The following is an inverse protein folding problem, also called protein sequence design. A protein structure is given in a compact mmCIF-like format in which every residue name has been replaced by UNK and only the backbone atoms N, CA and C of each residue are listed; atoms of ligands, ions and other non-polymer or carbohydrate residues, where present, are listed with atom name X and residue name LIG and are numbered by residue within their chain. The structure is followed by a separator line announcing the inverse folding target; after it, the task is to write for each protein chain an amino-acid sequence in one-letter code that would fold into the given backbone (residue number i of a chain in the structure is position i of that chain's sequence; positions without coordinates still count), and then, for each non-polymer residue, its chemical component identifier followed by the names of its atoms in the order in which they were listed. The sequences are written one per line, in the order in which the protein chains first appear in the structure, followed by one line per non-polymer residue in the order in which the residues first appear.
data_IF_185941217399
#
_entry.id   IF_185941217399
#
_cell.length_a   1.000
_cell.length_b   1.000
_cell.length_c   1.000
_cell.angle_alpha   90.00
_cell.angle_beta   90.00
_cell.angle_gamma   90.00
#
_symmetry.space_group_name_H-M   'P 1'
#
loop_
_entity.id
_entity.type
_entity.pdbx_description
1 polymer ?
#
# COMPACT_ATOMS: atom_id res chain seq x y z
N UNK A 1 -34.17 12.17 34.77
CA UNK A 1 -35.12 13.45 34.07
C UNK A 1 -34.34 14.10 33.52
N UNK A 2 -33.63 14.43 32.42
CA UNK A 2 -33.29 15.04 31.64
C UNK A 2 -33.01 15.15 30.48
N UNK A 3 -32.93 15.43 29.13
CA UNK A 3 -33.20 14.74 27.81
C UNK A 3 -31.93 16.17 27.71
N UNK A 4 -30.96 15.67 26.80
CA UNK A 4 -30.09 16.64 26.06
C UNK A 4 -30.12 16.11 24.30
N UNK A 5 -30.79 17.20 23.78
CA UNK A 5 -31.02 17.22 22.10
C UNK A 5 -29.99 17.57 21.80
N UNK A 6 -29.18 16.70 20.71
CA UNK A 6 -28.06 18.08 19.95
C UNK A 6 -28.85 18.12 18.53
N UNK A 7 -28.48 19.43 18.46
CA UNK A 7 -28.87 19.87 17.32
C UNK A 7 -28.22 19.98 16.38
N UNK A 8 -27.92 19.23 15.16
CA UNK A 8 -27.36 19.39 13.67
C UNK A 8 -27.67 20.55 13.11
N UNK A 9 -26.55 21.20 13.25
CA UNK A 9 -26.56 22.92 12.09
C UNK A 9 -25.91 22.27 10.52
N UNK A 10 -27.02 22.25 9.84
CA UNK A 10 -26.17 22.06 8.56
C UNK A 10 -25.82 23.36 7.35
N UNK A 11 -24.97 23.65 7.39
CA UNK A 11 -24.14 24.82 6.45
C UNK A 11 -24.39 24.34 5.14
N UNK A 12 -25.82 24.45 3.95
CA UNK A 12 -25.21 24.27 2.66
C UNK A 12 -24.68 26.02 2.29
N UNK A 13 -23.71 25.71 1.25
CA UNK A 13 -23.06 26.72 0.87
C UNK A 13 -23.50 25.67 -0.65
N UNK A 14 -24.43 26.67 -1.42
CA UNK A 14 -24.51 26.92 -3.14
C UNK A 14 -23.44 27.28 -3.60
N UNK A 15 -22.97 26.44 -4.67
CA UNK A 15 -22.51 27.18 -6.00
C UNK A 15 -23.11 27.49 -6.83
N UNK A 16 -23.98 28.73 -7.42
CA UNK A 16 -24.45 29.14 -8.78
C UNK A 16 -23.24 29.34 -9.84
N UNK A 17 -23.10 28.05 -10.93
CA UNK A 17 -22.23 28.10 -12.15
C UNK A 17 -22.95 29.11 -12.96
N UNK A 18 -23.05 30.04 -13.42
CA UNK A 18 -23.39 30.59 -14.44
C UNK A 18 -22.52 30.04 -15.71
N UNK A 19 -23.71 29.64 -16.91
CA UNK A 19 -23.38 29.16 -17.96
C UNK A 19 -23.61 30.30 -19.06
N UNK A 20 -22.63 30.62 -20.07
CA UNK A 20 -22.74 31.80 -21.29
C UNK A 20 -22.71 30.89 -22.17
N UNK A 21 -23.71 31.07 -22.87
CA UNK A 21 -23.62 30.53 -24.27
C UNK A 21 -23.39 31.95 -25.20
N UNK A 22 -22.36 31.53 -26.16
CA UNK A 22 -21.75 32.24 -27.22
C UNK A 22 -22.35 31.36 -28.80
N UNK A 23 -23.17 32.07 -29.19
CA UNK A 23 -23.85 31.70 -30.49
C UNK A 23 -22.65 32.31 -31.59
N UNK A 24 -22.22 31.69 -32.50
CA UNK A 24 -21.71 32.10 -33.86
C UNK A 24 -22.33 32.07 -34.52
N UNK A 25 -22.82 33.15 -35.70
CA UNK A 25 -23.36 33.05 -36.72
C UNK A 25 -22.75 32.51 -37.92
N UNK A 26 -23.27 32.13 -38.80
CA UNK A 26 -22.59 31.87 -40.00
C UNK A 26 -22.79 32.90 -41.38
N UNK A 27 -21.78 32.95 -41.74
CA UNK A 27 -21.62 33.91 -43.09
C UNK A 27 -21.14 33.41 -44.16
N UNK A 28 -21.77 32.90 -45.01
CA UNK A 28 -21.26 32.17 -46.54
C UNK A 28 -20.45 33.74 -47.73
N UNK A 29 -19.62 33.31 -47.99
CA UNK A 29 -18.51 33.91 -49.06
C UNK A 29 -17.55 33.18 -50.24
N UNK A 30 -18.32 32.82 -51.33
CA UNK A 30 -17.55 32.15 -52.24
C UNK A 30 -16.31 33.31 -52.93
N UNK A 31 -15.21 32.31 -53.13
CA UNK A 31 -14.89 32.28 -54.52
C UNK A 31 -13.21 32.17 -54.72
N UNK A 32 -12.87 31.33 -55.51
CA UNK A 32 -11.35 31.73 -56.43
C UNK A 32 -10.15 31.36 -55.92
N UNK A 33 -9.44 29.83 -56.06
CA UNK A 33 -8.41 29.64 -56.14
C UNK A 33 -7.25 30.34 -57.82
N UNK A 34 -6.36 30.70 -57.59
CA UNK A 34 -4.99 29.71 -57.61
C UNK A 34 -3.90 29.79 -57.21
N UNK A 35 -3.26 28.78 -57.63
CA UNK A 35 -1.98 28.45 -57.62
C UNK A 35 0.08 28.83 -56.54
N UNK A 36 0.14 27.57 -55.92
CA UNK A 36 1.76 28.15 -55.91
C UNK A 36 2.28 28.56 -54.73
N UNK A 37 2.82 27.40 -54.26
CA UNK A 37 4.31 27.40 -53.38
C UNK A 37 4.00 27.11 -52.46
N UNK A 38 5.25 25.68 -52.29
CA UNK A 38 5.29 25.04 -50.86
C UNK A 38 5.79 25.98 -49.71
N UNK A 39 4.97 25.64 -48.58
CA UNK A 39 5.50 25.85 -47.19
C UNK A 39 5.35 24.69 -46.60
N UNK A 40 6.93 24.45 -46.32
CA UNK A 40 7.49 23.07 -45.25
C UNK A 40 6.59 24.08 -44.15
N UNK A 41 6.46 23.51 -43.55
CA UNK A 41 5.78 23.46 -41.90
C UNK A 41 6.73 23.34 -41.10
N UNK A 42 7.59 24.71 -40.55
CA UNK A 42 8.68 24.54 -39.51
C UNK A 42 8.07 24.46 -38.12
N UNK A 43 7.91 22.75 -37.76
CA UNK A 43 7.40 22.35 -36.52
C UNK A 43 8.29 23.48 -35.39
N UNK A 44 7.62 24.23 -34.82
CA UNK A 44 7.75 24.81 -33.43
C UNK A 44 7.88 24.05 -32.71
N UNK A 45 8.80 23.53 -32.22
CA UNK A 45 9.93 23.21 -31.28
C UNK A 45 9.69 24.14 -30.12
N UNK A 46 8.30 24.06 -29.27
CA UNK A 46 8.38 24.82 -28.23
C UNK A 46 9.59 24.71 -27.11
N UNK A 47 9.49 25.22 -26.99
CA UNK A 47 10.79 25.89 -25.54
C UNK A 47 10.98 25.11 -24.52
N UNK A 48 10.99 23.51 -24.45
CA UNK A 48 11.09 22.25 -22.86
C UNK A 48 11.39 24.21 -22.07
N UNK A 49 10.73 24.96 -21.25
CA UNK A 49 11.44 25.67 -19.95
C UNK A 49 12.00 24.39 -19.03
N UNK A 50 13.19 24.56 -19.00
CA UNK A 50 13.86 24.09 -17.78
C UNK A 50 13.21 25.08 -16.91
N UNK A 51 12.91 25.15 -15.80
CA UNK A 51 13.11 25.21 -14.75
C UNK A 51 14.49 25.83 -14.11
N UNK A 52 14.66 27.05 -14.49
CA UNK A 52 16.12 27.94 -14.16
C UNK A 52 17.01 27.69 -12.94
N UNK A 53 15.75 27.50 -11.84
CA UNK A 53 15.74 26.96 -10.39
C UNK A 53 16.84 25.42 -10.11
N UNK A 54 18.07 25.15 -9.71
CA UNK A 54 18.25 24.08 -9.43
C UNK A 54 17.49 23.44 -8.28
N UNK A 55 16.87 22.19 -7.83
CA UNK A 55 16.03 21.47 -7.04
C UNK A 55 16.47 21.85 -5.63
N UNK A 56 15.68 22.12 -5.01
CA UNK A 56 16.45 22.36 -3.33
C UNK A 56 16.97 21.62 -2.77
N UNK A 57 17.36 21.00 -1.86
CA UNK A 57 18.54 20.19 -1.08
C UNK A 57 16.76 19.26 -0.48
N UNK A 58 15.86 19.34 -0.44
CA UNK A 58 14.77 18.34 0.11
C UNK A 58 14.46 17.66 -1.53
N UNK A 59 14.35 18.27 -2.51
CA UNK A 59 13.86 17.47 -3.52
C UNK A 59 15.20 16.81 -4.03
N UNK A 60 16.25 17.40 -4.28
CA UNK A 60 17.05 16.47 -4.26
C UNK A 60 17.88 14.71 -3.35
N UNK A 61 17.59 15.31 -2.39
CA UNK A 61 17.39 14.36 -1.57
C UNK A 61 16.40 12.97 -1.50
N UNK A 62 14.98 13.63 -1.53
CA UNK A 62 13.86 12.82 -2.16
C UNK A 62 14.46 11.87 -3.45
N UNK A 63 14.58 12.57 -4.72
CA UNK A 63 14.92 11.62 -6.02
C UNK A 63 16.02 11.19 -5.49
N UNK A 64 16.84 10.99 -4.65
CA UNK A 64 18.21 9.87 -4.25
C UNK A 64 17.42 8.82 -3.86
N UNK A 65 16.47 8.89 -2.85
CA UNK A 65 15.84 8.05 -1.69
C UNK A 65 14.88 7.03 -3.20
N UNK A 66 14.02 8.05 -3.79
CA UNK A 66 13.48 7.28 -4.43
C UNK A 66 13.76 6.28 -5.72
N UNK A 67 15.51 6.82 -5.78
CA UNK A 67 16.14 5.93 -6.67
C UNK A 67 16.95 4.17 -5.74
N UNK A 68 17.29 4.77 -4.41
CA UNK A 68 17.77 3.98 -3.79
C UNK A 68 16.80 2.72 -3.78
N UNK A 69 15.72 3.08 -3.39
CA UNK A 69 14.53 2.16 -3.22
C UNK A 69 14.10 1.61 -4.14
N UNK A 70 14.65 1.81 -5.34
CA UNK A 70 14.16 1.19 -6.27
C UNK A 70 12.88 1.39 -7.12
N UNK A 71 12.24 2.72 -7.06
CA UNK A 71 10.82 3.29 -6.95
C UNK A 71 10.50 3.51 -8.82
N UNK A 72 9.81 2.47 -9.48
CA UNK A 72 9.51 3.45 -10.63
C UNK A 72 9.06 4.38 -11.17
N UNK A 73 10.27 5.19 -12.07
CA UNK A 73 10.35 6.10 -12.58
C UNK A 73 9.16 7.23 -12.69
N UNK A 74 7.61 6.61 -12.99
CA UNK A 74 6.42 7.29 -13.43
C UNK A 74 5.92 7.30 -11.81
N UNK A 75 6.16 6.60 -10.79
CA UNK A 75 6.11 6.69 -9.18
C UNK A 75 6.45 7.15 -8.48
N UNK A 76 8.18 7.48 -9.24
CA UNK A 76 8.92 8.33 -8.43
C UNK A 76 8.62 9.65 -9.05
N UNK A 77 8.36 10.37 -10.28
CA UNK A 77 7.75 11.28 -10.45
C UNK A 77 6.57 11.92 -10.05
N UNK A 78 5.56 10.79 -9.96
CA UNK A 78 4.12 11.83 -8.93
C UNK A 78 4.74 12.20 -7.92
N UNK A 79 5.37 10.79 -7.14
CA UNK A 79 6.02 11.26 -5.65
C UNK A 79 6.62 12.73 -5.11
N UNK A 80 7.23 13.26 -6.31
CA UNK A 80 8.11 14.08 -6.40
C UNK A 80 7.02 15.87 -6.79
N UNK A 81 6.07 15.48 -7.19
CA UNK A 81 5.45 16.42 -8.34
C UNK A 81 4.54 16.99 -6.93
N UNK A 82 3.92 15.76 -5.80
CA UNK A 82 3.26 15.73 -5.00
C UNK A 82 3.90 16.22 -3.88
N UNK A 83 5.36 15.78 -3.60
CA UNK A 83 6.16 16.82 -2.45
C UNK A 83 6.42 17.89 -2.73
N UNK A 84 6.18 18.79 -3.98
CA UNK A 84 6.41 19.99 -4.36
C UNK A 84 5.19 20.65 -4.12
N UNK A 85 4.21 20.08 -4.34
CA UNK A 85 2.52 20.68 -4.13
C UNK A 85 2.36 21.60 -2.94
N UNK A 86 2.87 20.97 -1.74
CA UNK A 86 3.21 20.81 -0.21
C UNK A 86 4.01 19.99 0.73
N UNK A 87 3.36 20.62 1.93
CA UNK A 87 3.93 19.56 3.11
C UNK A 87 3.50 18.49 3.54
N UNK A 88 2.24 17.89 2.57
CA UNK A 88 1.37 16.97 2.86
C UNK A 88 2.36 14.98 3.50
N UNK A 89 2.57 15.12 1.88
CA UNK A 89 3.51 13.80 1.56
C UNK A 89 4.68 14.18 2.71
N UNK A 90 5.35 14.90 3.61
CA UNK A 90 6.57 14.82 4.67
C UNK A 90 5.90 14.54 5.61
N UNK A 91 4.99 15.39 5.81
CA UNK A 91 3.52 15.11 7.11
C UNK A 91 2.92 14.04 7.26
N UNK A 92 3.00 13.29 6.55
CA UNK A 92 2.25 12.22 6.15
C UNK A 92 3.43 11.02 6.71
N UNK A 93 4.73 11.26 5.89
CA UNK A 93 5.95 10.51 6.29
C UNK A 93 5.87 10.39 7.76
N UNK A 94 6.50 11.91 8.51
CA UNK A 94 6.35 11.99 9.56
C UNK A 94 5.28 11.34 10.76
N UNK A 95 4.32 11.32 10.72
CA UNK A 95 3.50 10.50 11.28
C UNK A 95 3.83 8.73 10.94
N UNK A 96 4.58 8.54 10.12
CA UNK A 96 4.46 7.04 9.64
C UNK A 96 6.03 6.35 10.59
N UNK A 97 6.80 7.67 10.72
CA UNK A 97 8.27 7.35 11.46
C UNK A 97 7.89 7.60 12.95
N UNK A 98 7.17 8.29 13.84
CA UNK A 98 6.86 8.90 14.59
C UNK A 98 5.82 7.64 15.48
N UNK A 99 5.42 6.67 14.42
CA UNK A 99 4.35 5.41 14.64
C UNK A 99 5.59 4.32 15.36
N UNK A 100 4.89 3.30 15.80
CA UNK A 100 5.69 2.16 16.31
C UNK A 100 6.57 1.64 15.02
N UNK A 101 8.32 1.48 15.41
CA UNK A 101 9.14 1.16 14.90
C UNK A 101 8.69 -0.75 13.84
N UNK A 102 8.32 -1.36 14.63
CA UNK A 102 7.97 -2.57 13.96
C UNK A 102 6.90 -2.56 12.91
N UNK A 103 6.00 -1.46 12.90
CA UNK A 103 5.18 -1.75 11.97
C UNK A 103 5.89 -1.18 10.48
N UNK A 104 7.07 -0.71 10.34
CA UNK A 104 7.67 -0.45 9.13
C UNK A 104 9.16 -1.01 8.84
N UNK A 105 9.19 -2.40 9.66
CA UNK A 105 10.44 -3.25 9.20
C UNK A 105 10.49 -3.82 7.78
N UNK A 106 11.21 -3.36 7.04
CA UNK A 106 11.45 -4.00 6.33
C UNK A 106 11.67 -5.74 6.30
N UNK A 107 11.01 -6.69 6.31
CA UNK A 107 11.19 -8.45 5.49
C UNK A 107 11.45 -8.45 4.12
N UNK A 108 12.02 -9.08 4.00
CA UNK A 108 11.74 -9.34 2.21
C UNK A 108 12.95 -10.76 1.83
N UNK A 109 13.23 -11.27 0.27
CA UNK A 109 14.29 -12.12 0.44
C UNK A 109 15.76 -11.82 0.25
N UNK A 110 15.71 -10.50 1.29
CA UNK A 110 17.19 -9.34 0.96
C UNK A 110 17.23 -9.37 2.57
N UNK A 111 16.11 -8.61 3.50
CA UNK A 111 15.84 -8.71 4.52
C UNK A 111 15.66 -9.32 5.52
N UNK A 112 16.67 -9.77 6.87
CA UNK A 112 15.97 -10.97 7.02
C UNK A 112 16.00 -10.70 8.60
N UNK A 113 15.08 -11.57 9.55
CA UNK A 113 15.25 -10.75 10.62
C UNK A 113 15.74 -11.78 11.88
N UNK A 114 16.68 -11.75 12.97
CA UNK A 114 16.88 -12.47 13.49
C UNK A 114 16.56 -13.62 13.99
N UNK A 115 17.17 -14.77 14.26
CA UNK A 115 16.15 -15.94 14.49
C UNK A 115 15.70 -16.17 15.53
N UNK A 116 16.34 -15.20 16.53
CA UNK A 116 16.20 -15.16 17.75
C UNK A 116 15.16 -13.96 18.20
N UNK A 117 14.71 -13.49 17.09
CA UNK A 117 13.55 -12.44 17.28
C UNK A 117 12.20 -13.04 17.69
N UNK A 118 11.65 -12.50 18.54
CA UNK A 118 9.67 -12.83 18.70
C UNK A 118 9.32 -11.70 19.22
N UNK A 119 8.12 -11.16 18.93
CA UNK A 119 7.86 -10.31 19.49
C UNK A 119 7.40 -10.30 21.09
N UNK A 120 7.48 -9.56 22.25
CA UNK A 120 7.09 -9.92 23.51
C UNK A 120 5.57 -9.78 24.10
N UNK A 121 4.79 -8.91 23.03
CA UNK A 121 3.25 -8.61 23.17
C UNK A 121 2.44 -9.63 22.33
N UNK A 122 2.62 -10.74 22.05
CA UNK A 122 2.26 -11.75 21.35
C UNK A 122 0.75 -12.39 22.18
N UNK A 123 -0.38 -12.02 21.90
CA UNK A 123 -1.42 -12.29 22.25
C UNK A 123 -2.04 -13.73 21.52
N UNK A 124 -2.88 -14.74 22.26
CA UNK A 124 -3.33 -15.79 21.48
C UNK A 124 -4.63 -15.04 20.69
N UNK A 125 -4.90 -15.23 19.60
CA UNK A 125 -5.96 -15.21 18.88
C UNK A 125 -7.43 -16.35 19.07
N UNK A 126 -8.23 -15.75 20.12
CA UNK A 126 -9.45 -16.27 20.61
C UNK A 126 -10.85 -15.41 19.61
N UNK A 127 -12.12 -16.54 20.11
CA UNK A 127 -12.91 -15.82 19.24
C UNK A 127 -13.69 -15.09 19.48
N UNK A 128 -13.90 -13.91 18.84
CA UNK A 128 -14.44 -12.43 18.36
C UNK A 128 -15.50 -12.09 17.47
N UNK A 129 -14.90 -11.02 16.97
CA UNK A 129 -15.78 -10.81 15.49
C UNK A 129 -15.25 -11.66 14.47
N UNK A 130 -13.82 -11.90 14.49
CA UNK A 130 -13.61 -13.14 13.54
C UNK A 130 -13.34 -14.46 14.12
N UNK A 131 -13.10 -15.27 13.12
CA UNK A 131 -13.01 -16.76 13.62
C UNK A 131 -11.72 -17.59 12.94
N UNK A 132 -11.29 -18.48 13.87
CA UNK A 132 -9.99 -18.99 13.88
C UNK A 132 -10.06 -20.36 13.43
N UNK A 133 -9.31 -20.90 12.18
CA UNK A 133 -9.49 -22.18 11.72
C UNK A 133 -8.68 -23.43 12.82
N UNK A 134 -7.89 -22.82 13.47
CA UNK A 134 -7.50 -23.81 14.50
C UNK A 134 -6.63 -22.98 15.96
N UNK A 135 -6.24 -23.32 16.61
CA UNK A 135 -6.11 -23.08 18.22
C UNK A 135 -4.31 -22.67 18.19
N UNK A 136 -3.67 -22.07 18.86
CA UNK A 136 -2.53 -21.47 19.48
C UNK A 136 -2.41 -20.25 18.29
N UNK A 137 -3.05 -19.85 17.45
CA UNK A 137 -2.85 -18.63 16.68
C UNK A 137 -2.41 -17.53 17.55
N UNK A 138 -1.51 -16.39 17.10
CA UNK A 138 -0.89 -15.60 17.92
C UNK A 138 -1.03 -14.31 17.01
N UNK A 139 -1.19 -13.16 17.47
CA UNK A 139 -0.68 -11.86 16.67
C UNK A 139 0.02 -10.97 18.00
N UNK A 140 0.40 -9.94 17.61
CA UNK A 140 1.11 -8.93 18.43
C UNK A 140 -0.07 -8.07 18.52
N UNK A 141 -0.61 -7.54 19.70
CA UNK A 141 -1.67 -7.11 20.39
C UNK A 141 -2.19 -6.00 19.41
N UNK A 142 -1.40 -5.38 19.61
CA UNK A 142 -1.93 -3.83 18.38
C UNK A 142 -2.85 -4.79 17.08
N UNK A 143 -2.14 -5.63 16.42
CA UNK A 143 -2.55 -5.78 15.27
C UNK A 143 -3.85 -6.87 15.63
N UNK A 144 -3.90 -7.55 16.85
CA UNK A 144 -5.15 -8.48 17.37
C UNK A 144 -6.33 -7.13 17.38
N UNK A 145 -6.22 -6.12 17.96
CA UNK A 145 -7.11 -5.11 18.07
C UNK A 145 -7.62 -4.75 16.93
N UNK A 146 -6.99 -4.09 15.82
CA UNK A 146 -6.70 -3.51 14.27
C UNK A 146 -7.75 -5.06 13.74
N UNK A 147 -7.32 -6.53 13.97
CA UNK A 147 -8.41 -7.65 13.50
C UNK A 147 -9.64 -7.57 13.97
N UNK A 148 -9.56 -7.90 15.12
CA UNK A 148 -11.28 -7.68 16.03
C UNK A 148 -11.94 -6.30 14.98
N UNK A 149 -11.49 -5.16 14.81
CA UNK A 149 -11.87 -3.96 14.48
C UNK A 149 -12.41 -3.88 13.12
N UNK A 150 -11.46 -4.71 12.45
CA UNK A 150 -12.29 -5.30 10.83
C UNK A 150 -12.92 -6.26 10.84
N UNK A 151 -12.87 -7.02 11.24
CA UNK A 151 -13.65 -8.15 11.84
C UNK A 151 -15.13 -7.67 12.13
N UNK A 152 -15.04 -6.98 13.07
CA UNK A 152 -16.74 -6.32 13.21
C UNK A 152 -17.53 -5.15 12.67
N UNK A 153 -16.35 -4.82 11.45
CA UNK A 153 -16.80 -4.02 10.29
C UNK A 153 -17.60 -4.81 9.40
N UNK A 154 -16.97 -6.18 8.86
CA UNK A 154 -17.19 -7.15 7.72
C UNK A 154 -18.38 -8.14 8.40
N UNK A 155 -18.68 -8.48 10.05
CA UNK A 155 -20.07 -8.83 10.41
C UNK A 155 -20.72 -8.01 9.79
N UNK A 156 -21.14 -6.64 10.57
CA UNK A 156 -22.01 -5.40 9.97
C UNK A 156 -22.53 -5.87 9.09
N UNK A 157 -21.44 -6.08 7.68
CA UNK A 157 -21.45 -6.13 6.38
C UNK A 157 -22.08 -7.80 6.04
N UNK A 158 -22.24 -8.27 6.79
CA UNK A 158 -22.78 -10.20 6.67
C UNK A 158 -21.34 -10.94 6.32
N UNK A 159 -20.19 -10.10 6.60
CA UNK A 159 -19.18 -10.74 5.75
C UNK A 159 -18.40 -11.62 7.21
N UNK A 160 -17.80 -13.18 7.06
CA UNK A 160 -17.12 -13.44 8.04
C UNK A 160 -15.65 -13.65 8.10
N UNK A 161 -14.55 -13.29 8.71
CA UNK A 161 -13.69 -13.46 8.77
C UNK A 161 -13.12 -14.59 9.69
N UNK A 162 -11.98 -15.50 8.90
CA UNK A 162 -11.37 -16.58 9.05
C UNK A 162 -9.98 -16.69 9.14
N UNK A 163 -9.56 -16.20 10.30
CA UNK A 163 -8.04 -16.26 10.44
C UNK A 163 -7.11 -17.83 10.09
N UNK A 164 -6.38 -17.95 9.22
CA UNK A 164 -5.85 -19.52 8.80
C UNK A 164 -4.31 -19.30 9.24
N UNK A 165 -3.51 -18.78 9.47
CA UNK A 165 -2.24 -18.53 10.15
C UNK A 165 -2.16 -17.28 10.25
N UNK A 166 -1.13 -16.97 11.23
CA UNK A 166 -0.44 -15.67 12.21
C UNK A 166 0.69 -15.99 12.38
N UNK A 167 1.08 -15.11 13.56
CA UNK A 167 2.85 -15.68 13.69
C UNK A 167 3.01 -17.10 13.83
N UNK A 168 4.60 -17.01 13.61
CA UNK A 168 5.15 -17.82 13.29
C UNK A 168 6.86 -17.76 13.16
N UNK A 169 7.20 -18.59 14.95
CA UNK A 169 8.55 -18.03 14.78
C UNK A 169 9.71 -18.96 13.47
N UNK A 170 10.95 -18.62 13.81
CA UNK A 170 12.19 -18.91 13.27
C UNK A 170 11.76 -20.49 12.90
N UNK A 171 11.97 -20.84 13.99
CA UNK A 171 11.88 -22.63 14.04
C UNK A 171 10.85 -23.00 13.17
N UNK A 172 9.91 -22.89 13.33
CA UNK A 172 8.35 -23.01 12.68
C UNK A 172 8.66 -22.92 11.12
N UNK A 173 9.59 -21.70 10.40
CA UNK A 173 9.13 -21.43 9.44
C UNK A 173 9.93 -22.11 9.11
N UNK A 174 11.33 -22.38 9.42
CA UNK A 174 12.42 -23.58 9.03
C UNK A 174 11.54 -24.95 8.60
N UNK A 175 10.97 -25.01 9.99
CA UNK A 175 10.33 -26.78 9.58
C UNK A 175 9.38 -26.66 8.41
N UNK A 176 7.67 -25.39 8.15
CA UNK A 176 7.28 -24.76 7.20
C UNK A 176 8.20 -25.01 5.55
N UNK A 177 9.18 -24.06 5.48
CA UNK A 177 10.39 -24.35 4.36
C UNK A 177 11.17 -25.37 3.89
N UNK A 178 11.82 -26.24 5.23
CA UNK A 178 12.16 -27.75 4.96
C UNK A 178 10.85 -28.40 3.86
N UNK A 179 10.05 -28.46 4.80
CA UNK A 179 9.01 -29.14 4.06
C UNK A 179 8.75 -28.93 2.20
N UNK A 180 8.40 -27.86 2.29
CA UNK A 180 8.06 -27.29 0.95
C UNK A 180 9.14 -27.68 -0.21
N UNK A 181 10.65 -27.37 0.43
CA UNK A 181 11.75 -27.62 -0.98
C UNK A 181 11.58 -29.33 -0.74
N UNK A 182 11.58 -30.17 0.11
CA UNK A 182 11.60 -31.57 0.12
C UNK A 182 10.02 -31.96 -0.98
N UNK A 183 9.00 -31.05 -1.03
CA UNK A 183 7.72 -31.31 -1.34
C UNK A 183 7.53 -30.72 -3.39
N UNK A 184 7.80 -29.86 -3.50
CA UNK A 184 8.01 -28.82 -4.55
C UNK A 184 9.08 -28.64 -4.95
N UNK A 185 10.55 -28.92 -4.68
CA UNK A 185 11.67 -28.03 -4.77
C UNK A 185 12.30 -27.29 -4.51
N UNK A 186 13.43 -26.60 -4.40
CA UNK A 186 14.01 -25.50 -4.20
C UNK A 186 13.41 -24.11 -4.56
N UNK A 187 13.13 -24.17 -6.38
CA UNK A 187 12.62 -23.39 -6.98
C UNK A 187 11.27 -22.58 -6.77
N UNK A 188 10.17 -24.01 -6.51
CA UNK A 188 9.35 -23.43 -5.90
C UNK A 188 8.77 -23.15 -4.58
N UNK A 189 9.67 -23.75 -4.00
CA UNK A 189 9.89 -23.24 -2.43
C UNK A 189 9.77 -22.02 -2.36
N UNK A 190 10.82 -21.16 -2.73
CA UNK A 190 11.69 -19.74 -3.04
C UNK A 190 10.27 -19.00 -3.59
N UNK A 191 9.79 -19.37 -4.12
CA UNK A 191 8.43 -18.24 -4.83
C UNK A 191 7.12 -18.94 -3.92
N UNK A 192 7.33 -19.82 -3.29
CA UNK A 192 5.81 -20.28 -2.39
C UNK A 192 5.77 -19.66 -0.60
N UNK A 193 7.41 -19.95 -0.37
CA UNK A 193 7.81 -19.96 0.67
C UNK A 193 9.04 -18.87 1.47
N UNK A 194 8.95 -18.40 2.81
CA UNK A 194 9.62 -17.35 2.80
C UNK A 194 10.95 -18.48 3.23
N UNK A 195 12.16 -18.26 3.13
CA UNK A 195 13.52 -19.08 3.95
C UNK A 195 13.12 -17.99 5.52
N UNK A 196 13.73 -18.96 6.54
CA UNK A 196 13.89 -18.84 8.10
C UNK A 196 14.25 -17.14 7.83
N UNK A 197 13.95 -16.30 8.75
CA UNK A 197 14.07 -14.76 9.01
C UNK A 197 13.37 -13.68 7.81
N UNK A 198 13.44 -14.46 7.03
CA UNK A 198 12.35 -14.09 5.67
C UNK A 198 11.26 -13.88 5.53
N UNK A 199 10.53 -14.21 6.85
CA UNK A 199 9.50 -14.90 6.64
C UNK A 199 8.50 -13.25 6.97
N UNK A 200 7.42 -12.44 6.79
CA UNK A 200 6.64 -11.58 7.68
C UNK A 200 5.86 -11.69 8.70
N UNK A 201 5.53 -13.36 8.58
CA UNK A 201 4.85 -13.64 9.80
C UNK A 201 5.77 -13.85 11.50
N UNK A 202 7.09 -14.01 10.99
CA UNK A 202 7.68 -13.54 12.48
C UNK A 202 7.99 -12.14 12.96
N UNK A 203 7.18 -11.37 12.39
CA UNK A 203 7.12 -9.97 12.94
C UNK A 203 5.81 -9.94 14.12
N UNK A 204 4.92 -11.03 13.90
CA UNK A 204 3.35 -11.01 15.17
C UNK A 204 2.27 -10.19 13.94
N UNK A 205 2.27 -9.48 12.74
CA UNK A 205 1.99 -8.72 12.32
C UNK A 205 1.02 -9.10 11.23
N UNK A 206 1.26 -10.58 11.01
CA UNK A 206 0.54 -10.93 9.63
C UNK A 206 -0.72 -11.93 9.40
N UNK A 207 -1.74 -11.79 9.37
CA UNK A 207 -2.48 -13.13 8.96
C UNK A 207 -2.78 -13.61 7.63
N UNK A 208 -2.59 -14.73 7.56
CA UNK A 208 -3.18 -15.74 6.24
C UNK A 208 -4.73 -15.54 6.57
N UNK A 209 -5.97 -15.43 5.63
CA UNK A 209 -6.77 -15.10 5.51
C UNK A 209 -7.99 -16.78 4.84
N UNK A 210 -8.62 -16.95 5.43
CA UNK A 210 -9.85 -18.09 4.43
C UNK A 210 -9.03 -19.14 3.64
N UNK A 211 -9.14 -19.74 2.71
CA UNK A 211 -8.17 -20.85 2.11
C UNK A 211 -6.91 -19.81 1.78
N UNK A 212 -5.82 -20.49 1.87
CA UNK A 212 -4.48 -20.20 1.34
C UNK A 212 -4.27 -20.39 -0.04
N UNK A 213 -5.27 -20.31 -0.99
CA UNK A 213 -5.27 -20.53 -2.13
C UNK A 213 -5.82 -19.23 -2.88
N UNK A 214 -5.56 -19.55 -4.50
CA UNK A 214 -6.27 -18.02 -5.26
C UNK A 214 -7.54 -18.20 -5.42
N UNK A 215 -8.09 -19.06 -5.26
CA UNK A 215 -9.48 -18.91 -5.16
C UNK A 215 -10.18 -17.80 -3.87
N UNK A 216 -9.47 -17.69 -2.81
CA UNK A 216 -9.75 -16.79 -1.72
C UNK A 216 -9.70 -15.41 -2.26
N UNK A 217 -9.47 -14.99 -3.17
CA UNK A 217 -9.67 -13.80 -4.06
C UNK A 217 -11.43 -13.62 -4.68
N UNK A 218 -12.02 -14.69 -4.96
CA UNK A 218 -13.05 -14.82 -5.67
C UNK A 218 -14.16 -15.10 -4.00
N UNK A 219 -13.99 -15.17 -3.03
CA UNK A 219 -14.43 -15.38 -1.90
C UNK A 219 -15.40 -14.01 -1.82
N UNK A 220 -16.66 -13.85 -0.89
CA UNK A 220 -17.27 -12.79 -0.34
C UNK A 220 -16.05 -12.30 0.85
N UNK A 221 -15.52 -12.73 1.36
CA UNK A 221 -14.43 -12.39 2.63
C UNK A 221 -13.45 -11.73 1.80
N UNK A 222 -12.12 -12.20 0.53
CA UNK A 222 -11.41 -12.25 -0.16
C UNK A 222 -11.70 -10.51 -0.47
N UNK A 223 -12.92 -10.38 -1.63
CA UNK A 223 -13.46 -9.21 -1.70
C UNK A 223 -13.22 -8.07 -1.32
N UNK A 224 -13.91 -8.33 0.04
CA UNK A 224 -14.31 -7.69 1.46
C UNK A 224 -12.88 -7.30 1.90
N UNK A 225 -11.95 -7.90 1.97
CA UNK A 225 -10.84 -7.34 2.82
C UNK A 225 -9.47 -6.75 1.54
N UNK A 226 -9.92 -7.35 0.29
CA UNK A 226 -9.37 -6.00 -0.85
C UNK A 226 -10.08 -4.67 -0.50
N UNK A 227 -10.87 -4.71 -0.64
CA UNK A 227 -11.49 -2.93 -0.53
C UNK A 227 -11.05 -2.28 0.81
N UNK A 228 -11.67 -3.49 1.81
CA UNK A 228 -11.53 -2.55 3.20
C UNK A 228 -10.54 -2.69 4.18
N UNK A 229 -9.62 -3.81 3.87
CA UNK A 229 -8.64 -3.66 4.90
C UNK A 229 -7.66 -2.45 5.12
N UNK A 230 -7.17 -1.67 3.83
CA UNK A 230 -6.30 -0.59 4.25
C UNK A 230 -6.81 0.52 5.37
N UNK A 231 -8.35 0.74 5.25
CA UNK A 231 -9.35 1.32 6.37
C UNK A 231 -8.94 1.12 7.73
N UNK A 232 -8.66 -0.15 8.10
CA UNK A 232 -8.06 -0.57 9.36
C UNK A 232 -6.65 -1.22 9.48
N UNK A 233 -5.68 -0.35 9.02
CA UNK A 233 -4.12 -0.54 8.42
C UNK A 233 -3.78 -1.82 8.14
N UNK A 234 -4.44 -2.68 7.61
CA UNK A 234 -3.67 -3.92 7.18
C UNK A 234 -3.63 -2.99 5.38
N UNK A 235 -2.31 -4.28 4.76
CA UNK A 235 -1.89 -4.01 3.42
C UNK A 235 -1.67 -5.44 2.87
N UNK A 236 -1.69 -5.64 1.91
CA UNK A 236 -1.97 -6.80 0.86
C UNK A 236 -0.43 -6.90 0.77
N UNK A 237 0.68 -7.85 1.40
CA UNK A 237 1.89 -7.68 1.04
C UNK A 237 2.54 -8.45 -0.09
N UNK A 238 1.40 -9.32 -1.17
CA UNK A 238 2.11 -9.77 -2.55
C UNK A 238 0.69 -9.82 -3.39
N UNK A 239 0.49 -8.78 -3.90
CA UNK A 239 -0.05 -8.54 -4.99
C UNK A 239 0.50 -9.05 -6.22
N UNK A 240 -1.07 -8.92 -6.87
CA UNK A 240 -1.22 -10.06 -8.69
C UNK A 240 -0.17 -8.53 -9.84
N UNK A 241 0.75 -9.37 -10.13
CA UNK A 241 1.73 -8.66 -11.23
C UNK A 241 2.85 -7.95 -10.40
N UNK A 242 3.48 -7.96 -9.03
CA UNK A 242 4.34 -7.55 -8.67
C UNK A 242 5.43 -9.14 -7.75
N UNK A 243 5.21 -9.87 -8.71
CA UNK A 243 5.95 -11.22 -8.12
C UNK A 243 7.62 -10.83 -8.28
N UNK A 244 8.01 -10.16 -9.53
CA UNK A 244 9.56 -9.50 -9.78
C UNK A 244 10.04 -8.55 -8.82
N UNK A 245 8.68 -8.10 -8.06
CA UNK A 245 9.42 -6.46 -7.16
C UNK A 245 9.15 -7.80 -5.59
N UNK A 246 8.81 -8.39 -5.05
CA UNK A 246 8.24 -9.18 -3.94
C UNK A 246 9.24 -10.42 -3.59
N UNK A 247 9.25 -11.01 -4.99
CA UNK A 247 9.75 -12.45 -5.70
C UNK A 247 9.04 -13.40 -4.73
N UNK A 248 7.63 -13.44 -4.82
CA UNK A 248 6.75 -14.35 -3.91
C UNK A 248 5.85 -14.37 -5.27
N UNK A 249 4.86 -15.08 -5.43
CA UNK A 249 3.89 -15.16 -6.23
C UNK A 249 2.94 -14.50 -5.24
N UNK A 250 1.65 -14.43 -6.13
CA UNK A 250 0.58 -13.45 -5.69
C UNK A 250 -0.09 -14.37 -4.58
N UNK A 251 -0.57 -13.39 -3.63
CA UNK A 251 -0.96 -14.27 -2.12
C UNK A 251 -2.00 -13.05 -1.75
N UNK A 252 -3.65 -13.98 -2.16
CA UNK A 252 -4.76 -12.80 -1.90
C UNK A 252 -4.84 -12.80 -0.72
N UNK A 253 -4.61 -13.61 0.06
CA UNK A 253 -4.78 -14.28 1.48
C UNK A 253 -4.11 -13.24 2.34
N UNK A 254 -2.92 -12.85 2.61
CA UNK A 254 -1.47 -12.91 2.76
C UNK A 254 -1.69 -11.20 3.49
N UNK A 255 -1.89 -10.69 4.31
CA UNK A 255 -1.90 -9.56 4.87
C UNK A 255 -1.50 -9.02 5.93
N UNK A 256 -0.69 -7.53 6.18
CA UNK A 256 0.61 -7.28 6.96
C UNK A 256 -0.75 -6.19 7.78
N UNK A 257 -1.09 -6.14 9.20
CA UNK A 257 -0.70 -4.58 9.51
C UNK A 257 0.25 -4.13 10.04
N UNK A 258 0.36 -2.40 9.23
CA UNK A 258 1.55 -1.80 8.82
C UNK A 258 0.72 -0.46 9.85
N UNK A 259 -0.42 -0.44 10.78
CA UNK A 259 -1.05 0.93 11.47
C UNK A 259 -1.50 1.38 10.33
N UNK A 260 -2.53 2.49 10.77
CA UNK A 260 -3.33 3.23 9.86
C UNK A 260 -2.74 4.23 8.98
N UNK A 261 -1.51 5.28 9.74
CA UNK A 261 -0.83 6.09 9.56
C UNK A 261 0.17 5.23 7.88
N UNK A 262 0.98 4.24 8.22
CA UNK A 262 1.12 3.46 7.17
C UNK A 262 0.58 2.82 5.85
N UNK A 263 -0.65 2.48 6.44
CA UNK A 263 -1.26 1.65 5.75
C UNK A 263 -2.45 3.20 4.57
N UNK A 264 -2.28 4.10 4.74
CA UNK A 264 -2.74 5.24 4.12
C UNK A 264 -1.64 5.77 3.34
N UNK A 265 -0.32 6.38 3.86
CA UNK A 265 0.76 6.62 3.09
C UNK A 265 1.19 5.10 1.99
N UNK A 266 1.10 3.94 1.81
CA UNK A 266 1.27 3.17 1.32
C UNK A 266 -0.16 3.66 0.29
N UNK A 267 -1.21 3.47 0.36
CA UNK A 267 -2.23 3.55 -0.43
C UNK A 267 -2.53 4.79 -1.93
N UNK A 268 -2.32 5.88 -0.56
CA UNK A 268 -1.86 7.49 -1.06
C UNK A 268 -0.59 7.59 -2.23
N UNK A 269 0.55 7.55 -2.04
CA UNK A 269 1.76 7.56 -2.55
C UNK A 269 2.44 6.75 -3.04
N UNK A 270 1.88 5.09 -2.72
CA UNK A 270 2.67 3.81 -3.79
C UNK A 270 2.29 3.07 -4.30
N UNK A 271 0.64 3.67 -4.75
CA UNK A 271 -0.53 2.93 -5.06
C UNK A 271 -1.21 1.47 -4.88
N UNK A 272 -0.68 1.37 -3.58
CA UNK A 272 -1.31 0.46 -2.66
C UNK A 272 -0.21 -1.05 -2.71
N UNK A 273 0.84 -0.10 -3.01
CA UNK A 273 2.35 -1.41 -3.06
C UNK A 273 2.91 -1.28 -1.88
N UNK A 274 3.04 -2.23 -0.78
CA UNK A 274 3.16 -2.28 0.12
C UNK A 274 4.86 -2.24 0.55
N UNK A 275 5.24 -3.34 -0.60
CA UNK A 275 7.02 -3.47 -1.11
C UNK A 275 7.86 -2.08 -1.28
N UNK A 276 6.81 -1.01 -1.97
CA UNK A 276 7.34 0.25 -2.10
C UNK A 276 7.67 1.11 -1.27
N UNK A 277 6.87 1.02 -0.82
CA UNK A 277 7.21 2.11 0.54
C UNK A 277 7.48 2.12 1.68
N UNK A 278 7.83 0.71 1.96
CA UNK A 278 8.92 -0.12 3.18
C UNK A 278 10.03 0.31 2.33
N UNK A 279 10.59 -0.21 0.82
CA UNK A 279 11.90 0.04 0.42
C UNK A 279 12.24 1.30 1.17
N UNK A 280 10.88 2.64 0.16
CA UNK A 280 11.81 3.98 0.29
C UNK A 280 11.52 4.54 2.08
N UNK A 281 10.71 3.77 2.67
CA UNK A 281 11.04 3.98 4.65
C UNK A 281 12.75 3.40 4.94
N UNK A 282 13.03 2.09 4.71
CA UNK A 282 13.91 1.65 4.98
C UNK A 282 15.13 2.46 4.40
N UNK A 283 15.18 2.89 2.83
CA UNK A 283 16.09 3.95 2.65
C UNK A 283 16.34 5.04 2.94
N UNK A 284 15.09 6.16 3.72
CA UNK A 284 14.88 6.71 3.94
C UNK A 284 15.75 7.18 5.32
N UNK A 285 15.47 5.75 6.14
CA UNK A 285 16.07 5.83 7.83
C UNK A 285 17.52 5.68 7.62
N UNK A 286 17.52 4.97 6.67
CA UNK A 286 19.29 4.27 6.56
C UNK A 286 20.03 5.68 6.13
N UNK A 287 19.52 7.06 4.97
CA UNK A 287 20.21 8.15 4.99
C UNK A 287 19.99 8.84 6.19
N UNK A 288 19.47 8.85 6.98
CA UNK A 288 19.85 9.66 7.98
C UNK A 288 18.08 10.57 7.68
N UNK A 289 17.50 10.28 7.12
CA UNK A 289 16.29 11.40 6.97
C UNK A 289 15.76 11.37 8.55
N UNK A 290 15.28 13.31 8.33
CA UNK A 290 15.00 14.18 9.30
C UNK A 290 15.26 13.57 10.75
#
# INVERSE_FOLDING_TARGET
MSSIRFIMLSLGMGFLGVYTLLSIGCSKGETQNPAGVGQQSTEQILPVHLDENPPGPYAVFLTRILEEAEIPPALARHIQEVAAEGPAFLMDLLAVLEGDPYLRVLVDKEHALAAGYEPEDLVDLTRGSYQVNRQGLKLRRAAELALEAMAAAAQADGVTLTVSSAYRSYAYQETVYTRNVRESGQETADQESARPGHSQHQLGLVVDFGSIDDAFAETRAGRWIADQAHLFGWSLSYPQGYEALTGYRWESWHYRYVGRELSYFIDTYFNGIQQYALRFIYQWEKAGGL
#
